data_IF_420795007027
#
_entry.id   IF_420795007027
#
_cell.length_a   1.000
_cell.length_b   1.000
_cell.length_c   1.000
_cell.angle_alpha   90.00
_cell.angle_beta   90.00
_cell.angle_gamma   90.00
#
_symmetry.space_group_name_H-M   'P 1'
#
loop_
_entity.id
_entity.type
_entity.pdbx_description
1 polymer ?
#
# COMPACT_ATOMS: atom_id res chain seq x y z
N UNK A 1 -6.71 14.49 27.44
CA UNK A 1 -6.51 15.23 26.06
C UNK A 1 -4.78 14.63 25.73
N UNK A 2 -4.54 13.63 24.98
CA UNK A 2 -3.02 13.09 24.23
C UNK A 2 -2.53 14.60 23.91
N UNK A 3 -1.20 14.08 23.83
CA UNK A 3 -0.14 15.44 23.25
C UNK A 3 -0.67 15.74 21.47
N UNK A 4 -1.26 16.88 21.69
CA UNK A 4 -1.25 17.76 20.44
C UNK A 4 -0.12 18.32 19.97
N UNK A 5 1.23 18.41 20.94
CA UNK A 5 2.61 18.72 20.93
C UNK A 5 3.31 18.40 20.07
N UNK A 6 2.99 17.52 18.95
CA UNK A 6 3.91 16.90 18.18
C UNK A 6 3.49 16.81 16.49
N UNK A 7 2.01 17.74 16.50
CA UNK A 7 1.64 17.89 15.33
C UNK A 7 2.37 19.67 15.05
N UNK A 8 3.44 19.65 14.63
CA UNK A 8 4.20 21.12 14.90
C UNK A 8 3.57 22.13 13.27
N UNK A 9 2.53 21.32 12.81
CA UNK A 9 2.18 21.86 11.24
C UNK A 9 0.93 22.77 11.00
N UNK A 10 0.74 22.85 12.24
CA UNK A 10 -1.27 23.27 12.59
C UNK A 10 -1.60 23.98 13.76
N UNK A 11 -1.79 25.08 13.64
CA UNK A 11 -2.86 25.51 15.06
C UNK A 11 -3.79 24.49 15.33
N UNK A 12 -4.15 24.93 16.75
CA UNK A 12 -5.51 24.01 17.09
C UNK A 12 -6.69 25.01 16.77
N UNK A 13 -6.49 26.09 16.14
CA UNK A 13 -7.35 26.76 16.01
C UNK A 13 -8.15 27.33 14.31
N UNK A 14 -7.70 26.57 13.47
CA UNK A 14 -7.73 26.55 12.01
C UNK A 14 -9.17 25.70 11.65
N UNK A 15 -9.81 26.22 11.04
CA UNK A 15 -11.44 25.60 10.76
C UNK A 15 -11.01 25.34 9.34
N UNK A 16 -10.85 23.80 9.07
CA UNK A 16 -10.29 22.80 7.65
C UNK A 16 -11.68 22.65 7.51
N UNK A 17 -13.28 23.39 7.34
CA UNK A 17 -14.21 23.09 7.13
C UNK A 17 -14.42 22.86 5.88
N UNK A 18 -13.79 23.97 5.07
CA UNK A 18 -13.94 24.37 3.61
C UNK A 18 -12.84 23.08 3.04
N UNK A 19 -11.80 22.58 3.16
CA UNK A 19 -11.09 21.84 2.88
C UNK A 19 -12.02 20.21 3.17
N UNK A 20 -12.37 20.12 4.24
CA UNK A 20 -13.34 19.15 4.61
C UNK A 20 -14.14 18.64 3.36
N UNK A 21 -14.66 19.70 2.96
CA UNK A 21 -15.90 19.67 1.61
C UNK A 21 -15.29 19.79 0.06
N UNK A 22 -14.61 20.13 0.06
CA UNK A 22 -13.13 19.73 -0.99
C UNK A 22 -12.88 18.36 -0.72
N UNK A 23 -12.54 17.64 -0.07
CA UNK A 23 -12.03 16.78 0.23
C UNK A 23 -13.06 15.60 0.79
N UNK A 24 -13.75 15.78 0.42
CA UNK A 24 -15.48 14.80 -0.14
C UNK A 24 -15.04 13.50 -1.12
N UNK A 25 -14.78 12.49 -0.13
CA UNK A 25 -14.48 10.71 -1.05
C UNK A 25 -12.67 11.28 -0.84
N UNK A 26 -11.90 11.46 -0.29
CA UNK A 26 -10.32 11.72 0.27
C UNK A 26 -10.58 11.01 2.01
N UNK A 27 -9.08 10.58 2.01
CA UNK A 27 -8.65 9.88 3.48
C UNK A 27 -8.83 10.90 4.28
N UNK A 28 -7.44 11.84 4.05
CA UNK A 28 -7.30 12.89 5.20
C UNK A 28 -8.22 13.79 5.06
N UNK A 29 -8.93 14.42 6.14
CA UNK A 29 -9.26 15.55 6.11
C UNK A 29 -8.40 17.13 6.12
N UNK A 30 -7.40 17.48 6.06
CA UNK A 30 -6.27 18.45 6.15
C UNK A 30 -4.95 17.99 5.06
N UNK A 31 -4.92 19.01 5.12
CA UNK A 31 -3.61 19.63 4.19
C UNK A 31 -2.57 20.25 4.70
N UNK A 32 -2.58 19.57 6.01
CA UNK A 32 -1.37 20.29 7.41
C UNK A 32 -0.02 20.53 6.25
N UNK A 33 1.26 21.32 6.52
CA UNK A 33 2.08 20.97 5.72
C UNK A 33 3.01 20.11 6.36
N UNK A 34 4.07 19.79 5.14
CA UNK A 34 5.12 18.72 5.68
C UNK A 34 5.90 19.38 7.26
N UNK A 35 6.76 18.31 7.63
CA UNK A 35 8.10 18.58 8.44
C UNK A 35 8.94 19.00 8.28
N UNK A 36 9.30 19.86 6.81
CA UNK A 36 10.65 19.86 6.63
C UNK A 36 10.29 21.90 5.74
N UNK A 37 8.98 21.95 6.08
CA UNK A 37 8.45 23.49 5.58
C UNK A 37 8.70 24.44 6.75
N UNK A 38 9.29 25.67 6.22
CA UNK A 38 9.55 26.43 7.24
C UNK A 38 8.54 27.34 8.09
N UNK A 39 7.09 27.53 6.96
CA UNK A 39 5.84 28.23 6.60
C UNK A 39 4.64 27.17 6.97
N UNK A 40 3.73 27.45 7.21
CA UNK A 40 2.58 26.60 7.26
C UNK A 40 1.72 27.85 6.65
N UNK A 41 0.53 27.15 6.41
CA UNK A 41 -0.65 27.96 5.63
C UNK A 41 -1.70 27.47 6.18
N UNK A 42 -2.75 28.23 7.36
CA UNK A 42 -4.03 27.57 7.67
C UNK A 42 -5.13 28.11 6.93
N UNK A 43 -5.61 27.89 6.66
CA UNK A 43 -6.99 28.43 6.80
C UNK A 43 -8.44 28.68 7.84
N UNK A 44 -8.56 30.09 7.25
CA UNK A 44 -9.16 31.41 8.32
C UNK A 44 -10.27 31.61 7.55
N UNK A 45 -11.36 31.96 8.56
CA UNK A 45 -12.73 32.34 7.95
C UNK A 45 -12.38 34.02 7.93
N UNK A 46 -12.62 34.40 7.39
CA UNK A 46 -12.13 35.85 7.23
C UNK A 46 -13.63 36.91 7.05
N UNK A 47 -15.02 35.76 7.25
CA UNK A 47 -16.24 36.17 7.62
C UNK A 47 -16.89 36.95 6.50
N UNK A 48 -16.54 36.11 5.25
CA UNK A 48 -16.70 36.07 3.80
C UNK A 48 -17.26 34.62 3.14
N UNK A 49 -18.55 34.63 3.47
CA UNK A 49 -18.90 33.17 2.55
C UNK A 49 -18.81 33.14 1.54
N UNK A 50 -18.49 32.30 0.39
CA UNK A 50 -18.43 32.23 -0.39
C UNK A 50 -19.65 32.12 -1.12
N UNK A 51 -20.28 32.49 -2.34
CA UNK A 51 -21.73 32.47 -2.47
C UNK A 51 -21.93 30.63 -3.29
N UNK A 52 -20.26 30.04 -4.31
CA UNK A 52 -20.45 28.85 -4.33
C UNK A 52 -19.87 28.19 -3.44
N UNK A 53 -20.33 26.74 -3.73
CA UNK A 53 -19.51 25.48 -3.17
C UNK A 53 -18.21 25.44 -3.87
N UNK A 54 -17.12 25.05 -2.65
CA UNK A 54 -15.78 24.40 -3.29
C UNK A 54 -15.68 23.45 -4.40
N UNK A 55 -15.20 23.77 -5.11
CA UNK A 55 -14.83 22.16 -6.44
C UNK A 55 -14.37 20.99 -5.41
N UNK A 56 -15.01 19.93 -5.81
CA UNK A 56 -14.13 18.54 -5.14
C UNK A 56 -12.65 18.60 -5.43
N UNK A 57 -11.47 18.38 -5.13
CA UNK A 57 -10.03 18.30 -5.14
C UNK A 57 -10.15 17.45 -6.43
N UNK A 58 -9.50 17.57 -7.51
CA UNK A 58 -8.85 16.31 -8.88
C UNK A 58 -7.92 16.29 -8.26
N UNK A 59 -7.41 14.75 -9.32
CA UNK A 59 -5.63 14.22 -9.04
C UNK A 59 -5.20 14.85 -10.08
N UNK A 60 -4.05 15.58 -9.40
CA UNK A 60 -3.04 15.78 -10.55
C UNK A 60 -1.87 14.61 -10.82
N UNK A 61 -1.63 14.86 -12.23
CA UNK A 61 -0.42 13.53 -12.25
C UNK A 61 0.98 14.39 -13.04
N UNK A 62 1.80 14.02 -12.08
CA UNK A 62 3.37 14.58 -12.25
C UNK A 62 4.08 13.67 -12.83
N UNK A 63 4.90 13.79 -13.78
CA UNK A 63 5.38 13.05 -14.37
C UNK A 63 7.34 12.87 -13.89
N UNK A 64 7.91 11.91 -13.57
CA UNK A 64 8.58 11.20 -13.15
C UNK A 64 9.62 10.97 -14.33
N UNK A 65 10.90 11.55 -14.51
CA UNK A 65 11.88 10.61 -14.97
C UNK A 65 13.30 10.13 -14.16
N UNK A 66 12.72 8.32 -13.63
CA UNK A 66 13.56 8.26 -12.93
C UNK A 66 14.67 6.98 -13.30
N UNK A 67 16.33 7.21 -12.89
CA UNK A 67 17.17 6.83 -13.57
C UNK A 67 17.19 5.23 -13.46
N UNK A 68 16.77 4.99 -12.21
CA UNK A 68 16.23 2.99 -12.33
C UNK A 68 14.86 3.19 -11.42
N UNK A 69 14.66 1.64 -11.68
CA UNK A 69 13.24 1.59 -11.14
C UNK A 69 13.30 0.42 -10.01
N UNK A 70 14.34 -0.55 -9.77
CA UNK A 70 14.18 -1.59 -8.79
C UNK A 70 15.04 -0.53 -7.74
N UNK A 71 14.25 -0.51 -6.68
CA UNK A 71 14.45 -0.02 -4.97
C UNK A 71 15.11 -1.20 -4.29
N UNK A 72 16.44 -1.24 -3.42
CA UNK A 72 16.64 -2.48 -2.72
C UNK A 72 16.58 -2.00 -0.96
N UNK A 73 17.14 -2.84 -0.64
CA UNK A 73 16.39 -2.54 1.16
C UNK A 73 17.00 -4.04 1.68
N UNK A 74 17.58 -3.70 3.19
CA UNK A 74 18.02 -4.82 3.93
C UNK A 74 17.24 -4.86 5.05
N UNK A 75 16.06 -4.58 4.80
CA UNK A 75 14.80 -4.64 6.23
C UNK A 75 14.51 -6.29 7.06
N UNK A 76 14.72 -6.63 7.95
CA UNK A 76 15.02 -8.02 8.50
C UNK A 76 13.45 -8.66 8.84
N UNK A 77 12.41 -7.53 8.80
CA UNK A 77 10.96 -7.60 8.85
C UNK A 77 10.57 -8.16 7.99
N UNK A 78 11.10 -7.98 6.49
CA UNK A 78 10.26 -8.17 4.84
C UNK A 78 10.87 -9.16 4.43
N UNK A 79 10.24 -10.13 3.55
CA UNK A 79 11.13 -11.50 3.09
C UNK A 79 11.72 -11.03 1.76
N UNK A 80 11.67 -9.66 1.67
CA UNK A 80 12.13 -9.14 -0.02
C UNK A 80 13.12 -8.07 -0.05
N UNK A 81 13.85 -8.05 -0.88
CA UNK A 81 15.05 -7.10 -0.31
C UNK A 81 14.77 -6.33 -1.65
N UNK A 82 13.94 -6.39 -2.68
CA UNK A 82 13.81 -5.39 -3.88
C UNK A 82 12.35 -4.96 -4.07
N UNK A 83 11.67 -3.97 -4.66
CA UNK A 83 10.65 -3.52 -4.85
C UNK A 83 10.84 -2.51 -5.83
N UNK A 84 9.66 -2.96 -6.72
CA UNK A 84 9.26 -1.21 -7.60
C UNK A 84 7.84 -0.33 -7.07
N UNK A 85 7.92 0.14 -7.39
CA UNK A 85 6.91 1.56 -7.38
C UNK A 85 6.62 2.18 -8.48
N UNK A 86 5.74 1.82 -9.80
CA UNK A 86 5.62 2.93 -10.87
C UNK A 86 4.98 4.15 -10.39
N UNK A 87 4.72 4.33 -9.16
CA UNK A 87 4.01 5.86 -8.44
C UNK A 87 4.44 5.55 -7.46
N UNK A 88 3.93 7.37 -6.83
CA UNK A 88 4.40 7.87 -5.38
C UNK A 88 3.38 8.86 -5.39
N UNK A 89 2.96 8.61 -3.95
CA UNK A 89 1.34 8.87 -3.52
C UNK A 89 0.51 7.82 -4.06
N UNK A 90 -0.93 7.83 -3.30
CA UNK A 90 -1.95 7.03 -3.56
C UNK A 90 -3.27 7.70 -3.50
N UNK A 91 -4.09 7.36 -4.60
CA UNK A 91 -5.49 7.99 -4.80
C UNK A 91 -6.10 7.08 -3.89
N UNK A 92 -6.06 5.56 -3.60
CA UNK A 92 -6.83 5.17 -2.34
C UNK A 92 -7.08 6.45 -1.57
N UNK A 93 -5.95 7.16 -0.95
CA UNK A 93 -6.10 7.70 0.49
C UNK A 93 -6.38 6.90 1.60
N UNK A 94 -5.59 6.13 1.78
CA UNK A 94 -5.94 4.90 2.88
C UNK A 94 -4.97 6.10 4.40
N UNK A 95 -6.26 6.79 4.85
CA UNK A 95 -5.71 7.23 6.28
C UNK A 95 -4.65 7.13 6.99
N UNK A 96 -4.22 5.81 7.46
CA UNK A 96 -3.44 5.40 7.78
C UNK A 96 -1.80 4.88 6.89
N UNK A 97 -2.09 5.28 5.74
CA UNK A 97 -1.14 4.57 4.85
C UNK A 97 0.07 5.09 5.08
N UNK A 98 1.51 4.08 6.05
CA UNK A 98 2.47 4.57 6.37
C UNK A 98 3.44 5.52 5.23
N UNK A 99 3.17 5.26 3.98
CA UNK A 99 3.98 6.18 3.21
C UNK A 99 3.45 7.37 2.62
N UNK A 100 2.67 8.10 3.49
CA UNK A 100 2.18 9.26 3.51
C UNK A 100 3.43 10.35 3.68
N UNK A 101 4.16 10.43 4.61
CA UNK A 101 5.21 11.09 4.90
C UNK A 101 6.42 10.87 3.85
N UNK A 102 6.64 10.36 3.19
CA UNK A 102 7.06 10.36 1.62
C UNK A 102 6.67 11.40 0.52
N UNK A 103 5.80 12.28 1.11
CA UNK A 103 5.22 13.54 0.34
C UNK A 103 6.17 14.98 1.06
N UNK A 104 6.14 14.54 2.43
CA UNK A 104 7.04 15.79 2.94
C UNK A 104 8.57 16.06 2.22
N UNK A 105 8.60 14.95 1.71
CA UNK A 105 10.61 15.06 1.47
C UNK A 105 10.39 15.69 -0.20
N UNK A 106 9.22 16.25 -0.72
CA UNK A 106 8.90 16.91 -2.15
C UNK A 106 8.25 18.35 -1.82
N UNK A 107 8.82 19.05 -0.23
CA UNK A 107 7.33 19.92 0.04
C UNK A 107 5.90 19.97 -0.43
N UNK A 108 5.28 18.57 -0.51
CA UNK A 108 3.71 18.16 -0.62
C UNK A 108 3.30 17.86 0.94
N UNK A 109 2.42 18.17 1.31
CA UNK A 109 1.20 17.42 2.44
C UNK A 109 1.57 16.01 2.58
N UNK A 110 1.76 15.10 3.52
CA UNK A 110 1.64 14.23 3.91
C UNK A 110 -0.09 13.74 3.60
N UNK A 111 -0.91 14.68 4.18
CA UNK A 111 -2.26 15.33 3.90
C UNK A 111 -3.25 14.61 2.49
N UNK A 112 -3.52 15.69 1.95
CA UNK A 112 -4.10 15.52 0.67
C UNK A 112 -3.46 15.40 -0.35
N UNK A 113 -2.04 16.40 -0.36
CA UNK A 113 -1.49 15.90 -1.67
C UNK A 113 -0.91 14.69 -1.74
N UNK A 114 -0.76 13.72 -1.01
CA UNK A 114 -0.64 12.50 -1.03
C UNK A 114 -1.77 11.79 -1.66
N UNK A 115 -2.79 12.32 -1.87
CA UNK A 115 -3.79 11.42 -2.26
C UNK A 115 -4.34 12.25 -3.69
N UNK A 116 -4.06 13.15 -3.85
CA UNK A 116 -4.21 13.52 -5.28
C UNK A 116 -3.28 14.51 -6.12
N UNK A 117 -2.00 14.76 -5.68
CA UNK A 117 -0.87 14.69 -6.08
C UNK A 117 0.48 14.07 -6.64
N UNK A 118 0.17 13.00 -7.50
CA UNK A 118 0.33 11.43 -7.80
C UNK A 118 2.21 11.59 -9.04
N UNK A 119 3.10 11.33 -8.21
CA UNK A 119 3.88 11.04 -9.48
C UNK A 119 4.09 10.01 -10.19
N UNK A 120 4.21 9.68 -11.17
CA UNK A 120 4.01 8.50 -12.22
C UNK A 120 5.36 8.37 -13.23
N UNK A 121 5.44 6.93 -13.54
CA UNK A 121 6.83 7.20 -14.34
C UNK A 121 7.23 6.28 -15.20
N UNK A 122 6.18 6.71 -16.08
CA UNK A 122 6.00 5.70 -17.71
C UNK A 122 7.40 5.28 -18.20
N UNK A 123 8.29 5.64 -17.89
CA UNK A 123 9.52 4.76 -18.02
C UNK A 123 10.22 3.61 -17.17
N UNK A 124 9.18 2.95 -16.31
CA UNK A 124 9.29 1.76 -15.71
C UNK A 124 9.51 0.87 -16.21
N UNK A 125 8.74 0.48 -17.11
CA UNK A 125 9.20 -0.92 -18.07
C UNK A 125 10.54 -1.03 -18.79
N UNK A 126 10.69 0.09 -19.21
CA UNK A 126 11.92 0.35 -20.68
C UNK A 126 13.24 0.38 -19.15
N UNK A 127 13.36 0.41 -18.58
CA UNK A 127 13.99 0.67 -17.08
C UNK A 127 14.52 -0.52 -16.53
N UNK A 128 13.40 -1.25 -16.12
CA UNK A 128 13.05 -2.68 -15.80
C UNK A 128 13.80 -3.42 -16.98
N UNK A 129 13.55 -3.41 -18.36
CA UNK A 129 13.36 -4.61 -18.93
C UNK A 129 15.73 -4.10 -19.14
N UNK A 130 16.13 -2.73 -19.06
CA UNK A 130 17.46 -2.63 -18.94
C UNK A 130 18.32 -3.25 -18.18
N UNK A 131 17.90 -3.29 -16.55
CA UNK A 131 18.23 -4.02 -15.38
C UNK A 131 18.41 -5.22 -15.09
N UNK A 132 17.35 -6.26 -16.03
CA UNK A 132 17.15 -7.09 -15.92
C UNK A 132 18.13 -8.06 -16.55
N UNK A 133 17.98 -7.22 -18.50
CA UNK A 133 19.06 -7.50 -18.98
C UNK A 133 20.26 -7.28 -18.47
N UNK A 134 21.09 -7.28 -17.55
CA UNK A 134 22.74 -6.77 -17.23
C UNK A 134 23.11 -8.21 -17.09
N UNK A 135 24.05 -8.85 -17.30
CA UNK A 135 25.35 -9.87 -16.84
C UNK A 135 24.91 -10.15 -15.70
N UNK A 136 25.25 -9.52 -14.51
CA UNK A 136 25.76 -9.13 -13.31
C UNK A 136 24.27 -9.11 -12.81
N UNK A 137 23.42 -9.28 -13.31
CA UNK A 137 21.80 -9.20 -12.99
C UNK A 137 21.49 -10.68 -12.47
N UNK A 138 20.97 -10.77 -11.08
CA UNK A 138 20.60 -11.99 -10.10
C UNK A 138 19.19 -11.87 -9.48
N UNK A 139 18.29 -12.83 -10.08
CA UNK A 139 16.88 -12.91 -9.91
C UNK A 139 16.67 -13.05 -8.36
N UNK A 140 15.65 -12.42 -7.72
CA UNK A 140 15.51 -12.35 -6.94
C UNK A 140 13.43 -11.50 -6.85
N UNK A 141 12.60 -12.30 -5.75
CA UNK A 141 11.49 -11.77 -5.87
C UNK A 141 11.13 -10.42 -5.45
N UNK A 142 10.80 -9.67 -6.57
CA UNK A 142 10.21 -8.39 -6.47
C UNK A 142 8.89 -8.03 -5.66
N UNK A 143 9.23 -7.51 -4.89
CA UNK A 143 7.22 -6.57 -4.61
C UNK A 143 6.99 -5.94 -5.29
N UNK A 144 5.86 -5.64 -6.16
CA UNK A 144 4.96 -4.25 -7.02
C UNK A 144 4.08 -4.36 -5.49
N UNK A 145 4.33 -2.81 -5.35
CA UNK A 145 3.24 -1.93 -4.53
C UNK A 145 4.13 -2.03 -2.62
N UNK A 146 5.44 -1.35 -2.75
CA UNK A 146 6.23 -1.55 -1.51
C UNK A 146 5.19 0.19 -0.84
N UNK A 147 5.19 1.27 -1.60
CA UNK A 147 5.18 2.73 -1.24
C UNK A 147 3.58 3.22 -1.65
N UNK A 148 2.91 2.45 -2.93
CA UNK A 148 1.55 2.88 -3.37
C UNK A 148 1.07 1.71 -3.91
N UNK A 149 -0.14 1.96 -4.09
CA UNK A 149 -0.73 0.47 -4.96
C UNK A 149 -0.89 0.79 -5.98
N UNK A 150 -0.15 -0.54 -6.52
CA UNK A 150 0.20 -0.13 -8.39
C UNK A 150 -1.38 -0.30 -9.01
N UNK A 151 -1.75 -0.91 -8.55
CA UNK A 151 -3.95 -0.84 -9.17
C UNK A 151 -4.68 0.65 -8.40
N UNK A 152 -4.25 1.46 -8.13
CA UNK A 152 -4.81 2.75 -7.99
C UNK A 152 -5.65 3.80 -9.18
N UNK A 153 -6.34 4.00 -8.92
CA UNK A 153 -7.27 4.73 -10.04
C UNK A 153 -6.71 4.89 -11.18
N UNK A 154 -5.71 5.42 -11.12
CA UNK A 154 -4.78 6.13 -12.25
C UNK A 154 -4.61 4.61 -13.24
N UNK A 155 -3.94 3.97 -12.79
CA UNK A 155 -3.63 2.40 -13.46
C UNK A 155 -4.47 2.17 -14.43
N UNK A 156 -5.73 2.61 -14.52
CA UNK A 156 -6.84 2.16 -15.54
C UNK A 156 -6.17 2.45 -17.04
N UNK A 157 -5.59 3.57 -16.98
CA UNK A 157 -5.82 4.53 -18.11
C UNK A 157 -4.18 4.28 -18.69
N UNK A 158 -3.49 4.39 -17.35
CA UNK A 158 -1.76 4.55 -17.77
C UNK A 158 -1.30 3.35 -18.06
N UNK A 159 -1.32 2.14 -17.34
CA UNK A 159 -1.28 0.62 -18.10
C UNK A 159 0.33 0.03 -17.45
N UNK A 160 0.96 1.48 -17.10
CA UNK A 160 2.21 1.45 -16.32
C UNK A 160 2.89 0.02 -15.54
N UNK A 161 1.79 -0.58 -14.77
CA UNK A 161 1.75 -1.50 -14.07
C UNK A 161 2.10 -2.89 -14.63
N UNK A 162 1.07 -3.40 -15.64
CA UNK A 162 0.79 -4.21 -16.97
C UNK A 162 1.98 -4.17 -17.68
N UNK A 163 2.39 -3.16 -17.89
CA UNK A 163 3.80 -2.96 -18.96
C UNK A 163 5.15 -4.13 -17.90
N UNK A 164 4.76 -3.64 -16.65
CA UNK A 164 5.90 -3.69 -16.12
C UNK A 164 5.67 -5.46 -15.54
N UNK A 165 4.50 -5.76 -16.02
CA UNK A 165 4.17 -7.36 -15.38
C UNK A 165 4.25 -8.01 -16.85
N UNK A 166 4.30 -7.53 -17.55
CA UNK A 166 5.12 -7.76 -19.24
C UNK A 166 6.08 -8.50 -19.51
N UNK A 167 7.21 -7.53 -19.02
CA UNK A 167 8.30 -7.53 -18.97
C UNK A 167 8.90 -8.41 -17.82
N UNK A 168 8.21 -8.36 -16.71
CA UNK A 168 8.30 -9.61 -16.03
C UNK A 168 8.40 -11.31 -16.39
N UNK A 169 7.33 -11.43 -17.17
CA UNK A 169 6.47 -12.37 -17.52
C UNK A 169 7.45 -12.65 -18.66
N UNK A 170 8.55 -12.10 -19.82
CA UNK A 170 9.02 -12.21 -20.89
C UNK A 170 10.55 -12.97 -20.10
N UNK A 171 10.79 -12.18 -18.86
CA UNK A 171 11.97 -12.78 -18.58
C UNK A 171 11.97 -13.79 -17.62
N UNK A 172 10.77 -14.38 -17.20
CA UNK A 172 10.55 -15.35 -16.67
C UNK A 172 10.93 -15.02 -14.77
N UNK A 173 10.30 -14.12 -14.52
CA UNK A 173 10.98 -13.00 -13.21
C UNK A 173 9.81 -13.20 -12.78
N UNK A 174 10.24 -13.44 -10.72
CA UNK A 174 9.83 -13.31 -9.75
C UNK A 174 8.99 -12.40 -9.13
N UNK A 175 7.72 -12.38 -8.90
CA UNK A 175 6.95 -11.15 -8.14
C UNK A 175 6.06 -11.53 -7.08
N UNK A 176 6.14 -10.60 -6.51
CA UNK A 176 4.84 -10.36 -5.63
C UNK A 176 4.24 -9.59 -5.82
N UNK A 177 2.95 -8.96 -5.88
CA UNK A 177 1.70 -7.85 -5.72
C UNK A 177 1.30 -7.90 -4.63
N UNK A 178 1.19 -6.31 -4.24
CA UNK A 178 0.14 -6.35 -3.00
C UNK A 178 -0.87 -5.59 -3.40
N UNK A 179 -2.46 -5.41 -3.40
CA UNK A 179 -3.36 -4.44 -3.50
C UNK A 179 -4.72 -4.57 -2.69
N UNK A 180 -5.35 -3.26 -3.13
CA UNK A 180 -6.73 -3.34 -3.01
C UNK A 180 -7.65 -2.97 -3.78
N UNK A 181 -7.33 -3.34 -4.99
CA UNK A 181 -7.76 -2.93 -6.20
C UNK A 181 -8.71 -3.93 -6.77
N UNK A 182 -9.91 -4.37 -7.39
CA UNK A 182 -10.09 -5.19 -7.81
C UNK A 182 -9.86 -4.89 -9.61
N UNK A 183 -9.07 -4.15 -9.92
CA UNK A 183 -8.35 -3.82 -11.56
C UNK A 183 -6.88 -4.68 -11.40
N UNK A 184 -7.05 -5.45 -10.80
CA UNK A 184 -5.33 -6.40 -10.96
C UNK A 184 -6.03 -7.64 -11.99
N UNK A 185 -7.22 -7.81 -11.64
CA UNK A 185 -8.39 -9.23 -12.38
C UNK A 185 -8.21 -8.81 -13.69
N UNK A 186 -8.03 -7.20 -14.47
CA UNK A 186 -7.29 -7.21 -15.61
C UNK A 186 -6.44 -7.89 -16.35
N UNK A 187 -5.20 -8.03 -15.30
CA UNK A 187 -4.05 -8.65 -15.80
C UNK A 187 -4.25 -10.37 -15.35
N UNK A 188 -5.37 -11.08 -15.55
CA UNK A 188 -5.00 -12.38 -15.28
C UNK A 188 -4.58 -13.03 -16.03
N UNK A 189 -4.24 -12.71 -17.39
CA UNK A 189 -3.62 -13.10 -18.87
C UNK A 189 -2.39 -13.24 -19.20
N UNK A 190 -1.43 -12.70 -18.11
CA UNK A 190 -0.75 -12.67 -17.23
C UNK A 190 -0.08 -13.13 -16.30
N UNK A 191 -0.99 -12.84 -15.16
CA UNK A 191 -0.75 -13.57 -13.71
C UNK A 191 -0.81 -14.75 -13.62
N UNK A 192 -1.79 -15.10 -14.66
CA UNK A 192 -2.34 -16.92 -14.36
C UNK A 192 -0.95 -17.32 -14.61
N UNK A 193 -1.06 -17.65 -16.34
CA UNK A 193 0.51 -18.04 -16.99
C UNK A 193 1.93 -17.99 -15.83
N UNK A 194 2.29 -16.88 -15.45
CA UNK A 194 3.15 -16.58 -14.00
C UNK A 194 2.82 -17.45 -12.89
N UNK A 195 2.05 -17.82 -12.97
CA UNK A 195 1.43 -18.42 -11.80
C UNK A 195 1.40 -19.64 -11.68
N UNK A 196 0.96 -20.85 -12.71
CA UNK A 196 1.44 -22.16 -13.45
C UNK A 196 2.92 -22.44 -13.07
N UNK A 197 3.77 -21.32 -13.22
CA UNK A 197 5.20 -21.60 -13.77
C UNK A 197 6.00 -21.10 -11.93
N UNK A 198 4.91 -20.96 -11.12
CA UNK A 198 5.43 -20.15 -9.61
C UNK A 198 6.26 -19.63 -9.36
N UNK A 199 6.40 -18.17 -10.48
CA UNK A 199 6.91 -16.89 -10.32
C UNK A 199 5.71 -16.26 -10.17
N UNK A 200 4.49 -15.94 -9.71
CA UNK A 200 3.73 -14.98 -9.27
C UNK A 200 2.70 -15.24 -7.32
N UNK A 201 2.57 -14.53 -6.73
CA UNK A 201 1.74 -14.59 -5.70
C UNK A 201 1.22 -13.26 -5.75
N UNK A 202 -0.44 -13.17 -5.39
CA UNK A 202 -1.10 -11.96 -5.27
C UNK A 202 -1.54 -11.59 -3.54
N UNK A 203 -1.30 -10.38 -2.98
CA UNK A 203 -1.20 -10.05 -1.72
C UNK A 203 -3.17 -9.50 -1.81
N UNK A 204 -3.63 -9.35 -1.20
CA UNK A 204 -5.10 -9.13 -1.24
C UNK A 204 -5.17 -8.34 0.06
N UNK A 205 -5.12 -6.56 -0.08
CA UNK A 205 -5.17 -6.31 1.50
C UNK A 205 -6.79 -5.81 1.91
N UNK A 206 -6.80 -6.98 2.95
CA UNK A 206 -8.43 -7.06 3.38
C UNK A 206 -8.41 -6.58 4.97
N UNK A 207 -9.46 -5.28 5.46
CA UNK A 207 -8.89 -4.72 6.84
C UNK A 207 -10.01 -4.78 7.26
N UNK A 208 -11.37 -4.97 6.85
CA UNK A 208 -12.60 -4.82 7.55
C UNK A 208 -13.69 -5.11 6.68
N UNK A 209 -14.79 -6.37 7.45
CA UNK A 209 -16.11 -6.62 6.57
C UNK A 209 -17.09 -5.40 6.86
N UNK A 210 -16.73 -4.14 7.60
CA UNK A 210 -17.80 -3.10 7.51
C UNK A 210 -17.43 -1.86 6.81
N UNK A 211 -18.59 -2.16 5.99
CA UNK A 211 -18.16 -1.24 4.75
C UNK A 211 -18.47 0.78 5.03
N UNK A 212 -18.91 0.94 6.44
CA UNK A 212 -18.91 1.93 6.84
C UNK A 212 -17.53 2.59 7.38
N UNK A 213 -16.34 1.46 8.08
CA UNK A 213 -15.53 1.85 8.72
C UNK A 213 -14.66 1.84 6.98
N UNK A 214 -15.03 0.74 5.93
CA UNK A 214 -14.07 0.69 4.85
C UNK A 214 -13.91 2.07 3.87
N UNK A 215 -15.62 2.45 4.13
CA UNK A 215 -15.47 3.86 3.31
C UNK A 215 -15.02 5.31 3.79
N UNK A 216 -14.75 5.50 5.21
CA UNK A 216 -14.45 6.28 5.63
C UNK A 216 -12.61 5.99 5.86
N UNK A 217 -12.17 4.82 5.99
CA UNK A 217 -10.56 4.54 6.26
C UNK A 217 -10.13 4.24 4.69
N UNK A 218 -10.80 3.98 3.79
CA UNK A 218 -9.72 3.70 2.80
C UNK A 218 -10.97 4.01 1.28
N UNK A 219 -11.38 5.43 1.47
CA UNK A 219 -12.64 5.69 0.56
C UNK A 219 -12.49 5.64 -0.90
N UNK A 220 -11.34 5.85 -1.43
CA UNK A 220 -11.26 5.02 -3.16
C UNK A 220 -10.84 3.40 -3.21
N UNK A 221 -10.69 2.86 -2.40
CA UNK A 221 -10.26 1.40 -2.67
C UNK A 221 -11.70 0.67 -2.92
N UNK A 222 -11.21 -0.74 -3.22
CA UNK A 222 -12.58 -1.58 -3.42
C UNK A 222 -13.14 -2.13 -2.09
N UNK A 223 -14.56 -2.14 -2.89
CA UNK A 223 -15.15 -2.15 -1.15
C UNK A 223 -15.35 -3.75 -0.42
N UNK A 224 -15.52 -4.02 1.00
CA UNK A 224 -14.97 -5.50 1.18
C UNK A 224 -15.26 -6.36 -0.05
N UNK A 225 -16.77 -6.63 0.46
CA UNK A 225 -17.42 -8.06 -0.37
C UNK A 225 -16.17 -7.99 -1.98
N UNK A 226 -15.92 -6.90 -2.75
CA UNK A 226 -15.14 -6.61 -4.20
C UNK A 226 -13.69 -7.47 -3.75
N UNK A 227 -13.29 -6.86 -2.55
CA UNK A 227 -11.75 -7.96 -2.37
C UNK A 227 -12.00 -9.03 -2.15
N UNK A 228 -12.98 -9.98 -1.56
CA UNK A 228 -13.30 -11.23 -1.29
C UNK A 228 -13.58 -11.77 -2.48
N UNK A 229 -14.19 -11.11 -3.56
CA UNK A 229 -14.55 -11.72 -5.05
C UNK A 229 -13.39 -11.60 -5.58
N UNK A 230 -12.50 -10.62 -5.66
CA UNK A 230 -10.71 -10.12 -6.14
C UNK A 230 -10.12 -11.98 -5.36
N UNK A 231 -10.26 -12.32 -4.06
CA UNK A 231 -9.86 -13.16 -3.74
C UNK A 231 -10.12 -14.41 -4.55
N UNK A 232 -11.55 -14.58 -4.52
CA UNK A 232 -11.98 -16.12 -5.11
C UNK A 232 -11.53 -16.03 -6.68
N UNK A 233 -11.71 -14.71 -7.81
CA UNK A 233 -11.56 -15.04 -9.25
C UNK A 233 -9.67 -15.44 -9.33
N UNK A 234 -8.94 -14.43 -8.13
CA UNK A 234 -7.53 -14.93 -8.34
C UNK A 234 -6.91 -16.18 -7.96
N UNK A 235 -8.16 -17.22 -7.07
CA UNK A 235 -7.82 -18.41 -6.72
C UNK A 235 -7.91 -19.38 -7.81
N UNK A 236 -9.42 -18.84 -8.42
CA UNK A 236 -9.90 -19.72 -9.55
C UNK A 236 -8.91 -19.89 -10.37
N UNK A 237 -8.14 -18.91 -11.17
CA UNK A 237 -7.10 -18.67 -11.73
C UNK A 237 -5.90 -19.03 -11.76
N UNK A 238 -5.92 -19.87 -10.17
CA UNK A 238 -4.90 -20.52 -10.24
C UNK A 238 -3.35 -20.13 -9.69
N UNK A 239 -3.76 -19.03 -9.26
CA UNK A 239 -2.37 -17.96 -8.26
C UNK A 239 -2.56 -18.11 -6.87
N UNK A 240 -1.84 -18.28 -6.56
CA UNK A 240 -1.57 -18.10 -5.05
C UNK A 240 -2.08 -16.97 -4.22
N UNK A 241 -2.87 -16.71 -3.78
CA UNK A 241 -3.32 -15.53 -2.47
C UNK A 241 -3.15 -15.70 -1.23
N UNK A 242 -2.72 -14.45 -1.01
CA UNK A 242 -2.26 -13.60 0.49
C UNK A 242 -3.33 -13.11 1.01
N UNK A 243 -3.76 -13.11 2.56
CA UNK A 243 -4.84 -12.25 2.77
C UNK A 243 -4.12 -11.40 3.77
N UNK A 244 -4.15 -9.70 3.28
CA UNK A 244 -3.34 -9.06 4.69
C UNK A 244 -4.51 -8.41 4.95
N UNK A 245 -4.46 -8.80 6.75
CA UNK A 245 -5.34 -7.80 7.40
C UNK A 245 -3.94 -7.08 7.78
N UNK A 246 -3.76 -5.68 6.92
CA UNK A 246 -2.61 -4.75 7.24
C UNK A 246 -3.20 -3.21 6.91
N UNK A 247 -3.40 -2.40 7.97
CA UNK A 247 -3.51 -2.40 9.50
C UNK A 247 -4.72 -3.17 10.34
N UNK A 248 -3.84 -4.25 11.37
CA UNK A 248 -5.03 -4.41 12.53
C UNK A 248 -4.93 -3.05 13.09
N UNK A 249 -5.86 -2.52 13.51
CA UNK A 249 -6.36 -1.47 14.40
C UNK A 249 -6.74 -2.29 15.74
N UNK A 250 -6.27 -1.78 17.30
CA UNK A 250 -7.13 -2.17 18.01
C UNK A 250 -8.27 -1.25 18.38
N UNK A 251 -9.22 -2.30 18.91
CA UNK A 251 -10.68 -1.81 19.74
C UNK A 251 -11.39 -0.98 18.59
N UNK A 252 -10.94 -1.40 17.33
CA UNK A 252 -11.54 -0.85 16.01
C UNK A 252 -12.12 -2.25 15.01
N UNK A 253 -11.05 -2.42 14.16
CA UNK A 253 -11.06 -3.62 13.05
C UNK A 253 -10.98 -4.78 13.50
N UNK A 254 -10.00 -4.69 14.89
CA UNK A 254 -9.29 -5.85 15.54
C UNK A 254 -9.94 -7.14 15.97
N UNK A 255 -11.19 -6.57 16.47
CA UNK A 255 -12.07 -7.39 16.95
C UNK A 255 -12.96 -8.58 16.07
N UNK A 256 -12.38 -8.13 14.27
CA UNK A 256 -12.96 -9.42 13.48
C UNK A 256 -12.02 -9.91 12.86
N UNK A 257 -10.89 -10.21 13.61
CA UNK A 257 -9.76 -10.95 13.06
C UNK A 257 -10.04 -12.41 12.47
N UNK A 258 -10.57 -13.00 13.41
CA UNK A 258 -11.19 -14.40 13.19
C UNK A 258 -12.06 -14.71 12.01
N UNK A 259 -13.37 -13.36 11.87
CA UNK A 259 -14.46 -13.30 10.81
C UNK A 259 -13.67 -12.91 9.50
N UNK A 260 -12.37 -12.11 9.47
CA UNK A 260 -11.89 -11.48 7.96
C UNK A 260 -11.16 -12.68 7.66
N UNK A 261 -10.26 -13.49 8.31
CA UNK A 261 -9.74 -14.78 7.88
C UNK A 261 -10.52 -15.97 7.85
N UNK A 262 -11.30 -16.00 8.46
CA UNK A 262 -12.71 -17.22 7.48
C UNK A 262 -12.53 -16.83 6.14
N UNK A 263 -13.73 -15.82 6.23
CA UNK A 263 -13.89 -15.40 4.90
C UNK A 263 -13.01 -15.11 4.04
N UNK A 264 -11.90 -14.63 4.26
CA UNK A 264 -10.76 -14.92 3.02
C UNK A 264 -10.12 -16.20 2.50
N UNK A 265 -10.37 -17.15 3.85
CA UNK A 265 -9.99 -18.59 3.65
C UNK A 265 -11.45 -19.09 2.64
N UNK A 266 -12.74 -18.69 3.07
CA UNK A 266 -14.11 -19.51 2.31
C UNK A 266 -13.49 -18.72 0.68
N UNK A 267 -13.03 -17.89 0.18
CA UNK A 267 -12.56 -16.68 -0.63
C UNK A 267 -11.24 -16.94 -1.67
N UNK A 268 -11.39 -18.35 -0.89
CA UNK A 268 -9.90 -19.40 -1.72
C UNK A 268 -8.01 -18.48 -1.66
N UNK A 269 -8.28 -17.31 -0.32
CA UNK A 269 -6.65 -17.38 0.06
C UNK A 269 -6.25 -18.31 1.00
N UNK A 270 -4.77 -19.00 0.98
CA UNK A 270 -4.82 -19.93 1.18
C UNK A 270 -3.55 -19.98 2.55
N UNK A 271 -3.28 -18.66 2.25
CA UNK A 271 -2.34 -17.93 3.30
C UNK A 271 -2.76 -16.34 3.76
N UNK A 272 -2.53 -15.78 4.88
CA UNK A 272 -2.42 -15.15 5.41
C UNK A 272 -1.65 -14.09 6.03
N UNK A 273 -1.49 -12.72 6.29
CA UNK A 273 -0.42 -11.52 7.42
C UNK A 273 -1.29 -10.80 7.83
N UNK A 274 -0.67 -10.58 9.02
CA UNK A 274 -0.92 -9.08 9.42
C UNK A 274 -0.15 -8.24 9.71
N UNK A 275 -0.28 -6.77 10.11
CA UNK A 275 0.67 -5.72 10.86
C UNK A 275 -0.28 -5.05 11.54
N UNK A 276 0.01 -4.26 12.67
CA UNK A 276 -0.54 -3.70 13.49
C UNK A 276 -0.29 -2.02 13.32
N UNK A 277 -1.35 -1.43 13.14
CA UNK A 277 -1.30 -0.03 12.82
C UNK A 277 0.12 0.98 13.40
N UNK A 278 0.40 1.36 12.44
CA UNK A 278 1.22 1.94 12.33
C UNK A 278 1.39 3.44 12.23
N UNK A 279 2.17 4.29 13.28
CA UNK A 279 1.53 6.06 13.27
C UNK A 279 3.09 6.68 13.64
N UNK A 280 3.68 6.36 11.89
CA UNK A 280 5.09 7.02 12.09
C UNK A 280 4.83 8.66 11.35
N UNK A 281 5.57 9.27 12.25
CA UNK A 281 5.71 10.56 11.76
C UNK A 281 4.21 11.40 11.55
N UNK A 282 3.99 11.99 10.45
CA UNK A 282 2.44 12.98 10.40
C UNK A 282 1.37 12.06 10.05
N UNK A 283 1.18 10.59 10.54
CA UNK A 283 0.48 9.68 10.50
C UNK A 283 -0.20 9.86 11.54
N UNK A 284 0.78 10.02 12.68
CA UNK A 284 0.19 9.49 14.12
C UNK A 284 -1.20 10.76 14.40
N UNK A 285 -0.71 11.92 13.78
CA UNK A 285 -2.03 12.77 13.93
C UNK A 285 -3.07 13.04 13.02
N UNK A 286 -2.69 12.32 11.78
CA UNK A 286 -3.84 12.19 10.95
C UNK A 286 -4.77 11.65 11.00
N UNK A 287 -3.93 10.05 11.51
CA UNK A 287 -5.21 9.51 11.81
C UNK A 287 -5.62 9.30 13.16
N UNK A 288 -5.15 10.10 13.86
CA UNK A 288 -5.53 10.65 15.19
C UNK A 288 -6.95 11.86 14.69
N UNK A 289 -6.58 12.74 14.27
CA UNK A 289 -7.71 13.63 13.14
C UNK A 289 -8.50 12.69 12.83
N UNK A 290 -8.29 11.69 11.76
CA UNK A 290 -9.59 10.51 11.67
C UNK A 290 -10.53 10.16 12.61
N UNK A 291 -9.76 9.59 13.40
CA UNK A 291 -10.21 8.93 14.26
C UNK A 291 -11.43 9.42 15.62
N UNK A 292 -10.95 11.11 15.46
CA UNK A 292 -11.72 11.91 16.28
C UNK A 292 -13.15 12.62 15.84
N UNK A 293 -12.78 12.40 14.38
CA UNK A 293 -14.07 12.55 13.45
C UNK A 293 -14.79 11.66 13.27
N UNK A 294 -14.43 10.47 13.20
CA UNK A 294 -15.17 9.33 12.59
C UNK A 294 -15.70 8.27 13.83
N UNK A 295 -14.77 8.27 15.00
CA UNK A 295 -15.29 7.14 15.82
C UNK A 295 -14.38 8.19 16.77
N UNK A 296 -15.45 9.27 17.14
CA UNK A 296 -15.05 9.93 18.65
C UNK A 296 -15.30 9.07 20.24
N UNK A 297 -15.68 8.39 20.04
CA UNK A 297 -15.89 7.35 21.53
C UNK A 297 -14.81 6.05 21.58
N UNK A 298 -14.47 5.69 20.64
CA UNK A 298 -13.14 5.26 20.60
C UNK A 298 -12.20 5.62 20.20
N UNK A 299 -11.72 6.70 20.29
CA UNK A 299 -10.43 7.42 19.73
C UNK A 299 -9.39 7.21 21.11
N UNK A 300 -10.64 7.76 21.51
CA UNK A 300 -9.24 7.29 23.45
C UNK A 300 -8.56 5.96 23.76
N UNK A 301 -9.57 4.95 23.55
CA UNK A 301 -8.89 3.85 23.56
C UNK A 301 -8.00 3.15 22.89
N UNK A 302 -8.51 3.24 21.19
CA UNK A 302 -7.63 2.88 20.20
C UNK A 302 -5.99 3.72 20.54
N UNK A 303 -6.08 4.48 21.11
CA UNK A 303 -4.60 5.26 20.97
C UNK A 303 -4.04 5.15 22.23
N UNK A 304 -4.78 4.77 23.41
CA UNK A 304 -4.30 4.27 24.14
C UNK A 304 -3.58 3.10 23.87
N UNK A 305 -4.53 1.87 23.31
CA UNK A 305 -3.80 0.23 23.38
C UNK A 305 -2.76 0.43 22.19
N UNK A 306 -2.60 1.43 21.27
CA UNK A 306 -1.48 1.89 20.77
C UNK A 306 -0.14 2.22 21.41
N UNK A 307 -0.16 2.88 21.81
CA UNK A 307 0.62 3.48 22.54
C UNK A 307 1.14 2.19 23.92
N UNK A 308 0.20 1.30 24.53
CA UNK A 308 0.83 0.15 25.32
C UNK A 308 1.29 -0.91 24.60
N UNK A 309 1.38 -1.08 22.95
CA UNK A 309 2.06 -1.91 22.30
C UNK A 309 3.49 -1.08 21.95
N UNK A 310 4.14 0.23 22.29
CA UNK A 310 4.88 0.86 22.10
C UNK A 310 5.46 1.56 23.42
N UNK A 311 5.31 0.95 24.71
CA UNK A 311 6.07 1.88 25.67
C UNK A 311 5.47 3.16 26.21
N UNK A 312 4.35 3.49 25.68
CA UNK A 312 3.67 4.97 26.13
C UNK A 312 3.94 5.82 24.78
N UNK A 313 4.73 5.47 23.89
CA UNK A 313 5.03 6.30 22.47
C UNK A 313 3.49 5.66 21.65
N UNK A 314 3.33 7.06 20.44
CA UNK A 314 2.52 6.67 19.13
C UNK A 314 2.86 5.49 18.16
N UNK A 315 4.13 5.68 18.38
CA UNK A 315 5.23 4.39 17.25
C UNK A 315 6.58 4.14 17.51
N UNK A 316 6.82 3.28 17.65
CA UNK A 316 8.22 2.81 17.42
C UNK A 316 9.04 2.10 16.59
N UNK A 317 9.96 2.75 16.04
CA UNK A 317 10.31 2.06 14.29
C UNK A 317 11.24 1.09 14.65
N UNK A 318 11.88 0.84 15.28
CA UNK A 318 12.73 -0.78 15.46
C UNK A 318 12.54 -1.61 14.81
N UNK A 319 13.37 -2.55 14.46
CA UNK A 319 12.72 -3.38 13.51
C UNK A 319 12.15 -4.26 14.81
N UNK A 320 11.27 -5.89 14.48
CA UNK A 320 10.52 -6.75 14.77
C UNK A 320 9.68 -6.08 15.75
N UNK A 321 9.63 -4.40 16.20
CA UNK A 321 8.65 -4.35 17.19
C UNK A 321 7.57 -3.21 16.47
N UNK A 322 8.58 -2.30 15.40
CA UNK A 322 7.19 -1.86 14.87
C UNK A 322 6.08 -1.77 13.80
N UNK A 323 6.01 -3.44 13.83
CA UNK A 323 4.89 -3.91 12.71
C UNK A 323 3.69 -4.80 13.41
N UNK A 324 3.99 -4.60 14.89
CA UNK A 324 3.77 -6.12 15.93
C UNK A 324 3.35 -5.32 17.13
N UNK A 325 4.21 -4.80 17.33
CA UNK A 325 4.28 -4.22 19.12
C UNK A 325 5.20 -5.18 20.00
N UNK A 326 4.95 -4.54 21.76
CA UNK A 326 4.93 -5.08 22.29
C UNK A 326 4.48 -5.19 23.89
N UNK A 327 3.82 -5.54 23.94
CA UNK A 327 2.79 -5.63 24.92
C UNK A 327 1.99 -7.19 25.22
N UNK A 328 0.90 -7.12 26.41
CA UNK A 328 0.21 -8.12 26.53
C UNK A 328 -1.05 -8.52 25.71
N UNK A 329 -1.63 -6.93 24.88
CA UNK A 329 -2.77 -7.24 23.81
C UNK A 329 -1.75 -7.20 22.54
N UNK A 330 -0.73 -6.98 22.35
CA UNK A 330 -0.31 -7.75 21.21
C UNK A 330 0.30 -9.38 20.98
N UNK A 331 0.22 -9.66 22.05
CA UNK A 331 0.74 -11.07 22.08
C UNK A 331 -0.75 -12.03 22.42
N UNK A 332 -1.31 -11.27 22.49
CA UNK A 332 -3.44 -11.50 22.35
C UNK A 332 -3.51 -11.93 20.94
N UNK A 333 -3.23 -10.82 20.12
CA UNK A 333 -3.71 -10.34 19.03
C UNK A 333 -2.93 -11.74 17.92
N UNK A 334 -1.56 -11.57 18.43
CA UNK A 334 -0.59 -12.68 17.83
C UNK A 334 -1.32 -14.12 18.04
N UNK A 335 -1.64 -14.29 19.49
CA UNK A 335 -2.07 -15.97 19.29
C UNK A 335 -3.58 -15.97 18.69
N UNK A 336 -4.32 -15.05 19.14
CA UNK A 336 -5.77 -15.29 18.37
C UNK A 336 -5.46 -15.53 16.64
N UNK A 337 -4.52 -14.60 15.97
CA UNK A 337 -4.38 -14.45 14.73
C UNK A 337 -3.56 -16.53 14.18
N UNK A 338 -2.58 -16.65 15.06
CA UNK A 338 -1.91 -18.14 15.10
C UNK A 338 -2.86 -18.92 14.86
N UNK A 339 -3.51 -19.39 16.12
CA UNK A 339 -4.54 -19.68 16.37
C UNK A 339 -5.82 -20.52 15.27
N UNK A 340 -6.46 -19.01 14.57
CA UNK A 340 -6.88 -19.13 13.57
C UNK A 340 -6.49 -19.59 12.26
N UNK A 341 -5.22 -19.34 12.07
CA UNK A 341 -4.64 -19.50 10.85
C UNK A 341 -4.26 -21.42 11.23
N UNK A 342 -3.70 -21.78 12.03
CA UNK A 342 -3.86 -22.87 12.26
C UNK A 342 -4.91 -23.75 12.20
N UNK A 343 -6.19 -23.03 12.67
CA UNK A 343 -7.81 -23.93 12.62
C UNK A 343 -7.91 -24.12 11.28
N UNK A 344 -8.07 -22.70 10.40
CA UNK A 344 -8.55 -22.84 8.88
C UNK A 344 -7.38 -23.51 8.07
N UNK A 345 -6.12 -24.01 8.66
CA UNK A 345 -5.26 -25.00 7.52
C UNK A 345 -4.38 -23.78 6.71
N UNK A 346 -4.24 -22.53 6.72
CA UNK A 346 -3.69 -21.30 5.62
C UNK A 346 -2.23 -21.38 6.29
N UNK A 347 -1.32 -20.90 5.49
CA UNK A 347 -0.34 -20.85 5.48
C UNK A 347 0.76 -22.31 5.92
N UNK A 348 0.05 -23.21 4.96
CA UNK A 348 1.48 -24.57 5.13
C UNK A 348 2.55 -24.43 4.00
N UNK A 349 2.40 -24.10 2.81
CA UNK A 349 2.75 -23.93 1.96
C UNK A 349 4.31 -22.81 2.57
N UNK A 350 5.92 -22.96 1.89
CA UNK A 350 6.43 -22.15 1.45
C UNK A 350 5.96 -20.76 0.95
N UNK A 351 5.98 -20.15 0.54
CA UNK A 351 5.79 -18.65 0.26
C UNK A 351 6.63 -18.36 -0.77
N UNK A 352 7.99 -19.56 -1.26
CA UNK A 352 9.15 -18.55 -2.09
C UNK A 352 8.13 -18.82 -3.38
N UNK A 353 8.87 -18.03 -4.28
CA UNK A 353 9.00 -17.81 -5.93
C UNK A 353 10.38 -18.59 -6.79
N UNK A 354 9.64 -18.68 -7.79
CA UNK A 354 10.88 -19.64 -8.46
C UNK A 354 11.91 -18.95 -8.79
N UNK A 355 13.40 -18.64 -8.84
CA UNK A 355 14.02 -17.98 -9.77
C UNK A 355 14.78 -18.56 -10.78
N UNK A 356 14.64 -20.00 -10.55
CA UNK A 356 15.54 -20.95 -11.74
C UNK A 356 15.26 -20.70 -13.07
N UNK A 357 14.02 -20.59 -13.22
CA UNK A 357 13.60 -20.28 -14.26
C UNK A 357 13.59 -18.35 -15.45
N UNK A 358 14.58 -17.92 -14.62
CA UNK A 358 14.96 -16.44 -15.16
C UNK A 358 15.87 -16.83 -16.60
N UNK A 359 14.73 -16.24 -17.10
CA UNK A 359 16.03 -16.00 -18.49
C UNK A 359 16.61 -14.23 -18.81
N UNK A 360 17.83 -14.05 -19.15
CA UNK A 360 18.03 -12.88 -19.54
C UNK A 360 17.67 -13.15 -21.16
N UNK A 361 17.34 -11.84 -21.91
CA UNK A 361 17.60 -12.31 -22.55
C UNK A 361 18.30 -11.50 -23.23
N UNK A 362 19.45 -11.76 -24.20
CA UNK A 362 20.67 -10.97 -24.47
C UNK A 362 20.00 -9.86 -25.39
N UNK A 363 20.07 -8.71 -25.30
CA UNK A 363 19.78 -7.51 -26.20
C UNK A 363 19.79 -7.69 -27.66
N UNK A 364 20.58 -9.05 -28.57
CA UNK A 364 20.19 -9.00 -29.80
C UNK A 364 19.18 -8.70 -30.19
N UNK A 365 17.72 -9.28 -29.59
CA UNK A 365 16.50 -9.44 -29.96
C UNK A 365 16.00 -8.38 -30.25
N UNK A 366 16.14 -7.10 -29.77
CA UNK A 366 15.78 -5.79 -30.56
C UNK A 366 16.98 -5.17 -31.24
N UNK A 367 17.93 -5.69 -32.22
CA UNK A 367 18.66 -4.69 -33.35
C UNK A 367 20.05 -5.74 -33.67
N UNK A 368 20.39 -6.31 -33.54
CA UNK A 368 21.22 -7.04 -34.04
C UNK A 368 21.87 -7.16 -35.24
N UNK A 369 22.67 -6.21 -35.97
CA UNK A 369 23.40 -6.48 -37.14
C UNK A 369 23.63 -7.58 -37.52
N UNK A 370 23.10 -8.18 -39.02
CA UNK A 370 23.51 -9.94 -38.71
C UNK A 370 24.96 -10.50 -38.69
N UNK A 371 25.08 -11.02 -38.05
CA UNK A 371 26.54 -11.79 -37.99
C UNK A 371 27.15 -12.38 -38.89
N UNK A 372 28.59 -11.50 -39.74
CA UNK A 372 28.78 -11.94 -41.12
C UNK A 372 29.99 -13.33 -40.94
N UNK A 373 29.09 -14.22 -40.36
CA UNK A 373 30.05 -15.52 -39.93
C UNK A 373 29.01 -16.47 -40.00
N UNK A 374 27.67 -16.68 -40.53
CA UNK A 374 26.93 -17.72 -40.70
C UNK A 374 26.93 -18.52 -42.48
N UNK A 375 28.50 -18.62 -42.70
CA UNK A 375 28.60 -19.54 -43.87
C UNK A 375 29.39 -20.26 -43.84
N UNK A 376 29.52 -21.43 -43.46
CA UNK A 376 30.93 -22.83 -43.29
C UNK A 376 30.32 -24.08 -43.28
#
# INVERSE_FOLDING_TARGET
MPPRTNWKTRSQEADWARERDQARGRGALSNATGRFESQYAEPFDDGWEPDEKPETLKTETILEKPKTIITYNASPDISFDRTINPYKGCEHGCIYCYARPNHAYRGLSPGLDFETKIFVKPSAPALLRRELSKKSYKPGRIMLAGDTDIYQPLEKELRITRDILEVLAEFDHPAALITKSALVLRDLDILAPMAAKGLVSVAVSFTTLDRKLARTMEPRCAAPHRRLETMRELSNAGIPVTAMTAPLIPALNEPELENLLAAAHEHGATRAGYVMLRLPLEIAGLFTEWLETHYPRRARRVMSLLRSMHKGEDYRSEWKVRQRGESPYAQLVSARFRNTIRRLGMNKADGSLRTDLFRAPTLKDAGSQMGLFDES
#
